data_IF_082103862522
#
_entry.id   IF_082103862522
#
_cell.length_a   1.000
_cell.length_b   1.000
_cell.length_c   1.000
_cell.angle_alpha   90.00
_cell.angle_beta   90.00
_cell.angle_gamma   90.00
#
_symmetry.space_group_name_H-M   'P 1'
#
loop_
_entity.id
_entity.type
_entity.pdbx_description
1 polymer ?
#
# COMPACT_ATOMS: atom_id res chain seq x y z
N UNK A 1 6.39 44.93 -29.73
CA UNK A 1 5.62 44.09 -28.73
C UNK A 1 5.90 42.51 -29.08
N UNK A 2 6.97 41.75 -28.56
CA UNK A 2 6.94 40.41 -28.60
C UNK A 2 5.91 39.76 -27.70
N UNK A 3 5.28 39.24 -28.50
CA UNK A 3 4.44 37.93 -28.10
C UNK A 3 5.19 36.60 -27.43
N UNK A 4 5.90 36.52 -25.54
CA UNK A 4 6.19 35.59 -25.25
C UNK A 4 5.53 33.91 -25.24
N UNK A 5 5.66 33.32 -26.70
CA UNK A 5 5.45 32.21 -26.86
C UNK A 5 5.94 31.63 -25.86
N UNK A 6 4.60 30.55 -25.08
CA UNK A 6 5.04 30.21 -23.56
C UNK A 6 4.87 28.37 -24.10
N UNK A 7 5.99 28.05 -24.48
CA UNK A 7 6.53 26.53 -24.89
C UNK A 7 5.92 26.03 -23.29
N UNK A 8 4.56 25.48 -24.07
CA UNK A 8 3.65 23.91 -22.55
C UNK A 8 5.01 23.04 -23.09
N UNK A 9 5.94 22.89 -21.72
CA UNK A 9 6.36 21.45 -21.72
C UNK A 9 5.07 20.33 -21.56
N UNK A 10 5.26 19.73 -22.81
CA UNK A 10 4.24 18.70 -22.11
C UNK A 10 5.03 17.77 -21.53
N UNK A 11 4.71 17.83 -20.05
CA UNK A 11 4.73 16.82 -19.02
C UNK A 11 4.97 15.45 -19.42
N UNK A 12 5.72 14.48 -19.99
CA UNK A 12 5.10 13.03 -20.36
C UNK A 12 4.96 12.39 -19.25
N UNK A 13 3.52 12.60 -18.99
CA UNK A 13 3.19 11.83 -17.62
C UNK A 13 3.62 10.42 -17.51
N UNK A 14 4.24 10.38 -16.49
CA UNK A 14 4.92 8.96 -16.40
C UNK A 14 3.66 7.71 -16.41
N UNK A 15 4.05 6.49 -17.02
CA UNK A 15 3.02 5.49 -17.24
C UNK A 15 2.62 5.41 -15.73
N UNK A 16 1.18 5.23 -15.72
CA UNK A 16 0.48 4.55 -15.09
C UNK A 16 -0.14 3.13 -15.77
N UNK A 17 -1.11 2.56 -14.19
CA UNK A 17 -1.41 1.13 -15.11
C UNK A 17 -2.44 0.80 -13.27
N UNK A 18 -3.77 0.48 -13.74
CA UNK A 18 -4.62 -0.02 -13.05
C UNK A 18 -4.60 -1.45 -12.42
N UNK A 19 -4.86 -2.01 -10.86
CA UNK A 19 -4.84 -2.63 -10.84
C UNK A 19 -6.15 -2.65 -9.97
N UNK A 20 -6.83 -3.87 -10.23
CA UNK A 20 -8.05 -4.46 -9.01
C UNK A 20 -7.48 -5.11 -7.70
N UNK A 21 -8.06 -4.74 -6.13
CA UNK A 21 -7.75 -5.42 -4.96
C UNK A 21 -9.51 -5.34 -4.53
N UNK A 22 -8.78 -5.92 -3.16
CA UNK A 22 -9.80 -6.26 -2.16
C UNK A 22 -9.70 -5.25 -0.89
N UNK A 23 -10.01 -4.51 -0.16
CA UNK A 23 -9.64 -3.87 0.54
C UNK A 23 -9.89 -4.39 2.14
N UNK A 24 -8.49 -4.55 2.64
CA UNK A 24 -8.39 -5.36 4.08
C UNK A 24 -8.62 -5.19 5.02
N UNK A 25 -9.63 -3.74 5.48
CA UNK A 25 -9.46 -2.98 6.67
C UNK A 25 -10.58 -3.67 7.42
N UNK A 26 -11.88 -4.05 6.75
CA UNK A 26 -13.15 -4.64 7.26
C UNK A 26 -13.42 -5.80 6.38
N UNK A 27 -14.90 -6.25 6.86
CA UNK A 27 -15.67 -7.56 6.57
C UNK A 27 -16.15 -7.17 4.93
N UNK A 28 -16.73 -5.97 4.61
CA UNK A 28 -17.09 -5.84 3.89
C UNK A 28 -16.15 -5.77 2.47
N UNK A 29 -15.07 -6.03 2.64
CA UNK A 29 -14.42 -6.68 1.27
C UNK A 29 -14.83 -5.72 0.41
N UNK A 30 -14.85 -4.41 0.15
CA UNK A 30 -15.27 -3.40 -1.02
C UNK A 30 -13.96 -3.41 -2.27
N UNK A 31 -14.37 -3.87 -3.12
CA UNK A 31 -13.88 -3.72 -4.49
C UNK A 31 -13.11 -2.38 -4.64
N UNK A 32 -11.74 -2.34 -4.42
CA UNK A 32 -10.63 -1.32 -4.93
C UNK A 32 -10.33 -1.21 -6.47
N UNK A 33 -10.09 -0.51 -6.87
CA UNK A 33 -9.12 0.33 -8.29
C UNK A 33 -8.21 1.03 -7.67
N UNK A 34 -7.24 0.83 -8.03
CA UNK A 34 -5.89 1.27 -7.41
C UNK A 34 -4.80 1.45 -8.68
N UNK A 35 -4.81 2.99 -8.68
CA UNK A 35 -3.78 3.30 -9.80
C UNK A 35 -2.40 3.83 -9.60
N UNK A 36 -1.69 3.24 -10.46
CA UNK A 36 -0.22 3.53 -9.86
C UNK A 36 0.60 4.17 -10.91
N UNK A 37 1.49 4.55 -10.43
CA UNK A 37 2.50 5.11 -11.15
C UNK A 37 3.79 4.98 -11.03
N UNK A 38 4.52 4.96 -12.51
CA UNK A 38 5.82 4.74 -12.49
C UNK A 38 6.56 5.58 -11.04
N UNK A 39 7.68 5.08 -10.41
CA UNK A 39 8.53 5.81 -9.33
C UNK A 39 9.91 6.77 -10.43
N UNK A 40 10.11 6.17 -11.53
CA UNK A 40 11.27 6.43 -11.92
C UNK A 40 12.68 5.91 -11.56
N UNK A 41 12.81 5.61 -10.90
CA UNK A 41 13.52 4.52 -10.17
C UNK A 41 13.48 2.76 -10.06
N UNK A 42 12.17 2.17 -11.07
CA UNK A 42 12.58 0.89 -11.24
C UNK A 42 11.04 0.60 -10.60
N UNK A 43 10.59 1.22 -9.45
CA UNK A 43 9.39 1.01 -8.39
C UNK A 43 8.39 1.87 -9.24
N UNK A 44 7.22 1.22 -8.16
CA UNK A 44 5.90 1.77 -8.12
C UNK A 44 5.45 3.10 -6.98
N UNK A 45 4.65 4.05 -7.44
CA UNK A 45 3.84 4.44 -5.96
C UNK A 45 2.32 4.49 -6.18
N UNK A 46 1.34 4.51 -5.36
CA UNK A 46 -0.21 4.84 -5.45
C UNK A 46 -0.53 6.50 -5.69
N UNK A 47 -1.03 6.17 -6.92
CA UNK A 47 -1.31 7.51 -7.18
C UNK A 47 -2.86 7.86 -6.43
N UNK A 48 -3.61 6.81 -6.76
CA UNK A 48 -4.69 6.97 -6.20
C UNK A 48 -5.40 5.24 -5.66
N UNK A 49 -6.42 5.47 -5.07
CA UNK A 49 -7.38 4.43 -4.65
C UNK A 49 -9.24 4.98 -4.71
N UNK A 50 -9.98 4.42 -5.62
CA UNK A 50 -11.10 4.45 -5.48
C UNK A 50 -11.86 2.90 -5.16
N UNK A 51 -13.10 3.12 -5.21
CA UNK A 51 -14.30 1.94 -5.17
C UNK A 51 -14.41 1.33 -6.44
N UNK A 52 -13.93 0.06 -6.76
CA UNK A 52 -14.30 -0.46 -8.18
C UNK A 52 -15.78 -0.54 -8.85
N UNK A 53 -15.87 -0.16 -9.71
CA UNK A 53 -17.50 -0.03 -10.17
C UNK A 53 -17.82 -1.07 -11.21
N UNK A 54 -17.18 -1.89 -11.06
CA UNK A 54 -16.64 -3.93 -11.35
C UNK A 54 -17.07 -4.57 -10.30
N UNK A 55 -16.81 -4.24 -9.41
CA UNK A 55 -17.08 -5.23 -8.04
C UNK A 55 -18.37 -5.48 -7.63
N UNK A 56 -18.78 -6.80 -7.91
CA UNK A 56 -20.43 -7.32 -7.96
C UNK A 56 -20.34 -7.08 -6.54
N UNK A 57 -19.82 -6.82 -5.71
CA UNK A 57 -20.44 -6.64 -3.89
C UNK A 57 -20.57 -5.31 -3.88
N UNK A 58 -19.41 -4.44 -3.78
CA UNK A 58 -19.47 -3.01 -3.58
C UNK A 58 -19.96 -2.15 -4.24
N UNK A 59 -19.90 -2.63 -6.00
CA UNK A 59 -20.32 -1.80 -7.27
C UNK A 59 -19.86 -0.26 -6.58
N UNK A 60 -18.40 -0.33 -6.70
CA UNK A 60 -17.63 1.09 -6.88
C UNK A 60 -17.90 1.60 -5.09
N UNK A 61 -18.62 1.48 -4.19
CA UNK A 61 -19.08 1.66 -2.76
C UNK A 61 -17.46 1.84 -2.51
N UNK A 62 -17.07 2.70 -1.26
CA UNK A 62 -15.64 3.07 -0.68
C UNK A 62 -16.24 3.69 0.55
N UNK A 63 -16.24 3.61 1.38
CA UNK A 63 -15.94 3.95 2.33
C UNK A 63 -14.42 5.32 3.12
N UNK A 64 -14.36 6.52 3.78
CA UNK A 64 -14.12 7.23 4.04
C UNK A 64 -11.99 6.60 4.69
N UNK A 65 -12.28 5.38 5.13
CA UNK A 65 -11.48 4.41 5.52
C UNK A 65 -10.54 4.05 4.84
N UNK A 66 -11.42 3.27 3.63
CA UNK A 66 -10.87 3.11 2.41
C UNK A 66 -9.75 3.74 1.62
N UNK A 67 -11.11 5.37 1.21
CA UNK A 67 -10.00 6.51 0.04
C UNK A 67 -9.12 6.59 1.00
N UNK A 68 -8.74 6.64 1.75
CA UNK A 68 -7.16 7.16 2.77
C UNK A 68 -6.04 6.07 2.94
N UNK A 69 -6.35 4.51 2.28
CA UNK A 69 -5.44 3.66 2.39
C UNK A 69 -4.39 3.99 1.85
N UNK A 70 -4.17 5.01 1.26
CA UNK A 70 -2.86 5.30 0.27
C UNK A 70 -2.10 5.64 1.46
N UNK A 71 -2.36 6.91 2.37
CA UNK A 71 -1.77 7.05 3.54
C UNK A 71 -1.19 6.48 4.60
N UNK A 72 -2.36 5.05 4.82
CA UNK A 72 -1.59 4.47 5.40
C UNK A 72 -0.44 3.25 4.63
N UNK A 73 -1.22 3.32 3.67
CA UNK A 73 0.19 2.20 2.54
C UNK A 73 2.02 3.00 2.21
N UNK A 74 1.47 4.51 2.80
CA UNK A 74 2.78 5.27 2.40
C UNK A 74 3.54 6.16 3.53
N UNK A 75 2.57 5.36 5.03
CA UNK A 75 3.29 6.30 6.23
C UNK A 75 4.80 5.55 6.33
N UNK A 76 5.26 7.05 6.65
CA UNK A 76 6.65 6.63 7.10
C UNK A 76 7.36 5.74 7.86
N UNK A 77 6.16 5.82 9.25
CA UNK A 77 5.85 5.11 10.29
C UNK A 77 5.75 3.68 10.12
N UNK A 78 5.59 3.52 8.90
CA UNK A 78 5.16 1.63 8.31
C UNK A 78 6.10 0.83 9.10
N UNK A 79 6.00 0.09 9.62
CA UNK A 79 7.02 -1.28 9.97
C UNK A 79 6.90 -1.49 8.45
N UNK A 80 8.35 -1.66 7.88
CA UNK A 80 8.83 -2.66 6.48
C UNK A 80 9.26 -3.75 6.85
N UNK A 81 10.02 -4.08 8.23
CA UNK A 81 10.94 -5.39 8.51
C UNK A 81 9.76 -6.31 9.33
N UNK A 82 9.52 -7.21 9.94
CA UNK A 82 9.30 -7.65 10.99
C UNK A 82 10.26 -7.08 12.15
N UNK A 83 10.08 -7.41 13.36
CA UNK A 83 10.27 -6.95 14.93
C UNK A 83 10.22 -7.85 15.65
N UNK A 84 11.44 -8.03 16.47
CA UNK A 84 11.46 -9.01 17.46
C UNK A 84 11.83 -8.54 18.28
N UNK A 85 11.04 -8.94 20.03
CA UNK A 85 11.85 -8.70 20.93
C UNK A 85 12.80 -8.90 21.45
N UNK A 86 14.36 -8.41 21.78
CA UNK A 86 15.13 -8.86 22.28
C UNK A 86 16.08 -7.75 23.53
N UNK A 87 16.30 -8.35 24.53
CA UNK A 87 16.30 -7.11 25.88
C UNK A 87 15.29 -6.06 26.18
N UNK A 88 14.31 -6.78 26.18
CA UNK A 88 13.41 -5.16 26.15
C UNK A 88 13.03 -4.35 24.82
N UNK A 89 13.77 -5.02 24.03
CA UNK A 89 13.39 -3.79 22.65
C UNK A 89 13.24 -4.31 21.91
N UNK A 90 12.58 -3.64 20.70
CA UNK A 90 12.13 -4.19 19.40
C UNK A 90 13.41 -3.80 18.48
N UNK A 91 13.69 -4.97 18.00
CA UNK A 91 14.86 -4.74 16.91
C UNK A 91 14.39 -5.68 15.47
N UNK A 92 14.70 -4.83 14.37
CA UNK A 92 14.80 -5.26 13.42
C UNK A 92 14.89 -6.95 13.01
N UNK A 93 14.08 -8.11 12.51
CA UNK A 93 14.55 -9.46 12.13
C UNK A 93 14.64 -9.19 10.61
N UNK A 94 15.08 -11.08 10.03
CA UNK A 94 14.55 -11.46 8.84
C UNK A 94 12.97 -12.05 9.19
N UNK A 95 12.45 -12.42 7.69
CA UNK A 95 11.35 -13.41 8.41
C UNK A 95 11.80 -14.66 8.75
N UNK A 96 12.65 -15.50 8.45
CA UNK A 96 13.66 -16.44 9.03
C UNK A 96 13.57 -16.16 10.52
N UNK A 97 14.18 -15.07 10.70
CA UNK A 97 14.13 -15.41 12.39
C UNK A 97 12.68 -14.80 13.27
N UNK A 98 11.99 -14.25 12.50
CA UNK A 98 10.52 -14.15 12.95
C UNK A 98 9.80 -15.39 12.88
N UNK A 99 9.62 -16.18 11.86
CA UNK A 99 8.84 -17.04 12.05
C UNK A 99 9.65 -17.98 13.04
N UNK A 100 11.01 -18.22 13.31
CA UNK A 100 11.71 -18.70 13.93
C UNK A 100 11.01 -18.76 15.58
N UNK A 101 10.93 -17.22 16.15
CA UNK A 101 10.34 -16.85 17.44
C UNK A 101 8.94 -17.08 17.18
N UNK A 102 8.07 -16.82 16.50
CA UNK A 102 6.92 -17.42 16.29
C UNK A 102 6.45 -19.18 16.62
N UNK A 103 7.60 -19.64 16.04
CA UNK A 103 7.27 -21.35 16.18
C UNK A 103 7.80 -21.83 17.58
N UNK A 104 8.92 -21.45 18.21
CA UNK A 104 9.10 -21.28 19.72
C UNK A 104 7.87 -20.74 20.67
N UNK A 105 7.46 -19.51 20.38
CA UNK A 105 6.42 -19.22 21.42
C UNK A 105 5.35 -19.99 20.94
N UNK A 106 4.62 -20.53 19.91
CA UNK A 106 3.91 -21.44 19.89
C UNK A 106 3.78 -23.09 20.50
N UNK A 107 4.97 -23.12 20.20
CA UNK A 107 5.28 -24.88 21.23
C UNK A 107 5.38 -24.62 22.49
N UNK A 108 5.50 -23.82 23.24
CA UNK A 108 5.60 -23.75 24.69
C UNK A 108 4.37 -23.05 25.13
N UNK A 109 3.05 -23.22 23.93
CA UNK A 109 1.69 -22.82 24.92
C UNK A 109 0.75 -24.88 24.21
N UNK A 110 1.24 -25.16 23.48
CA UNK A 110 0.74 -26.18 23.16
C UNK A 110 1.10 -27.82 23.89
N UNK A 111 2.32 -27.74 24.29
CA UNK A 111 2.94 -28.55 25.19
C UNK A 111 2.21 -28.36 26.88
#
# INVERSE_FOLDING_TARGET
MSFLERTSETDAASPTRTVSRTCPLCEATCGLEITLKSDGKGGEEVQRIRGDMDDVFSRGFICPKGSTLKQLHEDPDRLRTPMIRRNGEHVEATWAEAWDAVEAGLHGVIE
#
